data_IF_220829462931
#
_entry.id   IF_220829462931
#
_cell.length_a   1.000
_cell.length_b   1.000
_cell.length_c   1.000
_cell.angle_alpha   90.00
_cell.angle_beta   90.00
_cell.angle_gamma   90.00
#
_symmetry.space_group_name_H-M   'P 1'
#
loop_
_entity.id
_entity.type
_entity.pdbx_description
1 polymer ?
#
# COMPACT_ATOMS: atom_id res chain seq x y z
N UNK A 1 -32.57 16.31 -6.57
CA UNK A 1 -32.01 16.98 -7.03
C UNK A 1 -31.03 16.71 -7.78
N UNK A 2 -31.33 16.92 -9.07
CA UNK A 2 -30.54 16.37 -9.91
C UNK A 2 -28.42 16.76 -10.59
N UNK A 3 -28.03 16.24 -11.04
CA UNK A 3 -26.46 16.41 -11.34
C UNK A 3 -26.95 17.55 -12.05
N UNK A 4 -26.27 18.73 -12.49
CA UNK A 4 -26.28 19.28 -14.06
C UNK A 4 -24.48 18.72 -14.49
N UNK A 5 -24.74 18.44 -15.74
CA UNK A 5 -23.79 17.92 -16.39
C UNK A 5 -22.57 18.90 -16.72
N UNK A 6 -20.90 18.40 -16.72
CA UNK A 6 -19.88 19.33 -16.66
C UNK A 6 -19.75 19.88 -17.50
N UNK A 7 -20.50 19.73 -19.01
CA UNK A 7 -20.54 20.95 -20.42
C UNK A 7 -21.84 21.84 -20.09
N UNK A 8 -22.49 21.72 -19.47
CA UNK A 8 -23.43 22.55 -18.91
C UNK A 8 -23.49 23.74 -18.34
N UNK A 9 -21.87 23.52 -17.61
CA UNK A 9 -21.95 25.01 -16.62
C UNK A 9 -20.81 25.47 -17.84
N UNK A 10 -21.17 26.87 -18.37
CA UNK A 10 -20.80 27.63 -18.84
C UNK A 10 -20.14 28.66 -18.27
N UNK A 11 -18.75 28.93 -17.96
CA UNK A 11 -17.80 29.74 -17.21
C UNK A 11 -17.96 31.25 -18.07
N UNK A 12 -19.09 32.09 -17.92
CA UNK A 12 -18.81 33.07 -18.86
C UNK A 12 -17.91 34.37 -18.46
N UNK A 13 -17.51 34.08 -17.59
CA UNK A 13 -16.35 34.96 -16.71
C UNK A 13 -14.89 34.92 -16.75
N UNK A 14 -14.08 35.64 -16.88
CA UNK A 14 -13.23 35.03 -15.85
C UNK A 14 -12.84 35.92 -14.96
N UNK A 15 -13.26 35.28 -13.77
CA UNK A 15 -12.90 35.28 -12.43
C UNK A 15 -11.25 35.26 -12.05
N UNK A 16 -10.79 36.66 -12.01
CA UNK A 16 -9.64 36.40 -11.71
C UNK A 16 -9.24 36.63 -9.90
N UNK A 17 -10.22 35.27 -9.39
CA UNK A 17 -9.72 35.83 -7.84
C UNK A 17 -8.34 35.11 -7.54
N UNK A 18 -7.35 36.07 -7.39
CA UNK A 18 -5.73 35.72 -6.92
C UNK A 18 -6.21 34.70 -5.45
N UNK A 19 -4.94 34.33 -5.40
CA UNK A 19 -4.97 32.87 -4.59
C UNK A 19 -5.98 33.01 -3.35
N UNK A 20 -7.30 32.69 -3.19
CA UNK A 20 -8.41 32.03 -2.31
C UNK A 20 -8.08 31.06 -1.47
N UNK A 21 -7.76 31.22 -0.05
CA UNK A 21 -7.40 30.21 0.82
C UNK A 21 -5.86 30.65 1.42
N UNK A 22 -5.69 29.65 2.37
CA UNK A 22 -4.66 30.05 3.50
C UNK A 22 -3.98 28.38 3.13
N UNK A 23 -2.47 28.45 4.00
CA UNK A 23 -2.09 26.76 3.42
C UNK A 23 -2.74 26.06 4.32
N UNK A 24 -3.19 26.28 5.46
CA UNK A 24 -4.05 25.14 6.31
C UNK A 24 -5.45 24.85 5.47
N UNK A 25 -6.06 26.06 4.76
CA UNK A 25 -7.59 25.27 4.37
C UNK A 25 -7.11 23.63 3.32
N UNK A 26 -8.42 23.08 3.55
CA UNK A 26 -8.30 22.04 3.34
C UNK A 26 -8.23 22.00 1.32
N UNK A 27 -7.71 21.00 0.31
CA UNK A 27 -7.63 21.31 -1.22
C UNK A 27 -8.07 19.86 -1.43
N UNK A 28 -7.99 18.92 -0.68
CA UNK A 28 -8.88 17.43 -0.92
C UNK A 28 -9.62 17.40 0.44
N UNK A 29 -11.11 16.73 0.43
CA UNK A 29 -11.40 15.63 1.16
C UNK A 29 -11.52 14.50 0.46
N UNK A 30 -10.62 13.30 1.17
CA UNK A 30 -10.47 12.07 0.42
C UNK A 30 -10.87 11.49 1.36
N UNK A 31 -12.40 10.17 0.90
CA UNK A 31 -12.36 9.47 1.86
C UNK A 31 -11.84 8.17 1.77
N UNK A 32 -11.95 7.84 3.07
CA UNK A 32 -11.22 5.94 2.96
C UNK A 32 -12.27 5.26 3.43
N UNK A 33 -11.83 3.99 3.15
CA UNK A 33 -13.05 3.15 3.20
C UNK A 33 -12.55 2.17 4.80
N UNK A 34 -12.27 2.66 5.48
CA UNK A 34 -12.32 2.36 6.82
C UNK A 34 -12.60 0.60 6.71
N UNK A 35 -11.85 -0.03 7.91
CA UNK A 35 -12.51 -0.89 8.36
C UNK A 35 -13.91 -1.13 9.53
N UNK A 36 -14.30 0.03 9.57
CA UNK A 36 -15.70 0.26 10.02
C UNK A 36 -16.64 0.30 8.75
N UNK A 37 -18.04 0.01 8.64
CA UNK A 37 -18.87 0.08 7.66
C UNK A 37 -19.30 1.55 6.70
N UNK A 38 -18.67 2.76 7.58
CA UNK A 38 -18.90 3.96 6.74
C UNK A 38 -17.65 4.69 6.49
N UNK A 39 -17.66 5.01 5.46
CA UNK A 39 -16.12 5.65 4.93
C UNK A 39 -15.70 7.37 5.90
N UNK A 40 -14.72 7.73 6.15
CA UNK A 40 -14.13 8.71 6.16
C UNK A 40 -13.75 9.68 5.82
N UNK A 41 -14.43 10.75 5.58
CA UNK A 41 -13.62 12.19 4.88
C UNK A 41 -12.44 12.36 5.71
N UNK A 42 -11.25 12.57 4.90
CA UNK A 42 -10.44 13.02 5.57
C UNK A 42 -10.07 14.40 4.88
N UNK A 43 -10.19 15.74 5.54
CA UNK A 43 -9.25 16.81 4.58
C UNK A 43 -7.80 16.75 4.72
N UNK A 44 -7.27 17.42 3.60
CA UNK A 44 -5.90 17.13 2.94
C UNK A 44 -5.37 18.87 2.66
N UNK A 45 -5.01 19.28 3.60
CA UNK A 45 -4.63 21.16 2.96
C UNK A 45 -3.99 21.01 2.32
N UNK A 46 -3.62 22.09 1.35
CA UNK A 46 -2.41 22.82 0.80
C UNK A 46 -0.80 22.45 0.99
N UNK A 47 -1.24 23.17 1.93
CA UNK A 47 0.17 22.83 3.05
C UNK A 47 1.03 21.49 2.76
N UNK A 48 0.01 20.60 3.42
CA UNK A 48 0.09 19.16 3.43
C UNK A 48 0.77 18.36 2.51
N UNK A 49 -0.13 18.75 1.37
CA UNK A 49 0.14 18.04 0.43
C UNK A 49 1.40 18.38 -0.66
N UNK A 50 1.32 19.80 -0.93
CA UNK A 50 2.72 20.58 -1.63
C UNK A 50 4.19 20.03 -0.81
N UNK A 51 4.17 19.98 0.49
CA UNK A 51 4.67 18.95 1.18
C UNK A 51 5.22 18.13 1.06
N UNK A 52 4.13 16.67 1.05
CA UNK A 52 4.41 15.70 0.58
C UNK A 52 5.17 15.12 -1.39
N UNK A 53 4.64 16.40 -1.91
CA UNK A 53 4.82 16.40 -3.07
C UNK A 53 6.43 16.73 -3.45
N UNK A 54 6.43 17.89 -2.50
CA UNK A 54 7.94 18.26 -2.52
C UNK A 54 9.12 16.92 -2.11
N UNK A 55 8.48 16.38 -1.06
CA UNK A 55 9.61 15.64 -0.31
C UNK A 55 9.71 14.40 -1.40
N UNK A 56 8.55 14.14 -2.47
CA UNK A 56 9.03 13.07 -3.22
C UNK A 56 9.76 13.23 -4.66
N UNK A 57 9.46 14.58 -5.05
CA UNK A 57 10.82 15.23 -5.95
C UNK A 57 11.94 15.08 -5.43
N UNK A 58 12.06 15.71 -4.34
CA UNK A 58 13.71 15.51 -4.00
C UNK A 58 13.75 13.97 -3.56
N UNK A 59 13.08 13.10 -3.33
CA UNK A 59 13.53 12.01 -2.94
C UNK A 59 13.81 11.53 -4.24
N UNK A 60 13.18 11.38 -5.05
CA UNK A 60 13.24 10.79 -6.71
C UNK A 60 14.40 11.57 -7.54
N UNK A 61 14.64 12.71 -6.95
CA UNK A 61 15.44 13.47 -8.31
C UNK A 61 14.79 13.61 -9.24
N UNK A 62 13.91 14.24 -8.98
CA UNK A 62 12.93 14.07 -10.33
C UNK A 62 12.72 15.78 -11.09
N UNK A 63 12.94 15.41 -12.55
CA UNK A 63 13.62 16.60 -13.21
C UNK A 63 12.31 16.87 -14.68
N UNK A 64 12.10 17.57 -15.16
CA UNK A 64 11.08 18.19 -15.83
C UNK A 64 11.66 17.26 -17.16
N UNK A 65 12.38 16.73 -17.38
CA UNK A 65 12.57 15.65 -18.48
C UNK A 65 12.02 14.41 -18.37
N UNK A 66 11.38 14.43 -17.16
CA UNK A 66 10.91 12.69 -16.60
C UNK A 66 9.95 12.29 -16.92
N UNK A 67 9.35 11.37 -17.53
CA UNK A 67 7.89 10.81 -17.89
C UNK A 67 7.53 9.58 -17.21
N UNK A 68 6.60 10.15 -16.04
CA UNK A 68 6.17 9.42 -15.06
C UNK A 68 4.50 8.40 -15.30
N UNK A 69 4.75 7.44 -15.35
CA UNK A 69 3.57 6.93 -15.79
C UNK A 69 2.86 6.15 -14.38
N UNK A 70 1.55 6.66 -14.09
CA UNK A 70 0.52 5.99 -13.08
C UNK A 70 -0.80 5.49 -13.97
N UNK A 71 -0.90 3.95 -13.39
CA UNK A 71 -2.39 3.27 -14.01
C UNK A 71 -3.12 3.83 -12.72
N UNK A 72 -2.94 3.94 -11.77
CA UNK A 72 -4.21 3.95 -10.88
C UNK A 72 -4.83 5.40 -11.11
N UNK A 73 -6.11 4.92 -9.71
CA UNK A 73 -7.41 5.74 -10.39
C UNK A 73 -6.92 6.99 -9.85
N UNK A 74 -7.49 8.89 -10.78
CA UNK A 74 -7.20 9.90 -9.59
C UNK A 74 -8.09 10.50 -8.61
N UNK A 75 -8.85 9.35 -8.32
CA UNK A 75 -9.61 9.76 -6.83
C UNK A 75 -8.87 8.70 -5.51
N UNK A 76 -7.70 8.45 -5.81
CA UNK A 76 -6.62 7.44 -4.74
C UNK A 76 -5.80 8.79 -4.57
N UNK A 77 -5.41 8.87 -3.52
CA UNK A 77 -4.17 9.35 -3.24
C UNK A 77 -2.40 9.15 -4.06
N UNK A 78 -2.65 7.72 -4.10
CA UNK A 78 -1.70 6.98 -5.29
C UNK A 78 -1.24 7.67 -6.54
N UNK A 79 -2.59 8.54 -6.83
CA UNK A 79 -2.29 9.28 -8.15
C UNK A 79 -2.15 10.68 -8.01
N UNK A 80 -3.17 11.10 -6.89
CA UNK A 80 -3.27 12.43 -6.92
C UNK A 80 -1.57 13.20 -6.60
N UNK A 81 -0.82 12.81 -5.58
CA UNK A 81 0.32 12.71 -5.41
C UNK A 81 1.56 12.63 -6.59
N UNK A 82 1.80 11.73 -7.13
CA UNK A 82 2.30 11.59 -8.06
C UNK A 82 1.77 12.83 -9.31
N UNK A 83 0.71 12.88 -9.50
CA UNK A 83 0.51 14.39 -10.42
C UNK A 83 1.19 15.20 -9.76
N UNK A 84 0.79 15.82 -8.49
CA UNK A 84 1.43 16.95 -8.03
C UNK A 84 2.62 17.23 -8.05
N UNK A 85 3.59 16.24 -7.80
CA UNK A 85 5.29 15.93 -7.97
C UNK A 85 5.61 16.27 -9.38
N UNK A 86 5.27 15.67 -10.39
CA UNK A 86 4.64 16.12 -11.60
C UNK A 86 4.49 17.64 -12.16
N UNK A 87 4.17 18.18 -11.05
CA UNK A 87 3.01 19.45 -11.61
C UNK A 87 4.73 20.16 -10.66
N UNK A 88 5.03 19.82 -9.71
CA UNK A 88 6.34 20.56 -9.22
C UNK A 88 7.69 20.68 -10.05
N UNK A 89 7.78 19.15 -10.55
CA UNK A 89 8.98 19.22 -11.17
C UNK A 89 8.58 19.61 -12.44
N UNK A 90 7.79 20.01 -13.35
CA UNK A 90 7.56 20.52 -14.60
C UNK A 90 7.65 18.39 -15.19
N UNK A 91 7.75 17.76 -14.84
CA UNK A 91 7.79 16.56 -15.37
C UNK A 91 6.37 16.06 -16.44
N UNK A 92 6.09 15.26 -17.11
CA UNK A 92 5.23 14.87 -17.81
C UNK A 92 4.60 13.52 -16.63
N UNK A 93 3.41 13.90 -16.68
CA UNK A 93 2.35 12.74 -16.00
C UNK A 93 1.13 12.21 -16.84
N UNK A 94 1.19 10.80 -17.52
CA UNK A 94 0.48 10.12 -17.92
C UNK A 94 -0.17 9.46 -16.75
N UNK A 95 -1.31 9.41 -17.16
CA UNK A 95 -2.52 8.57 -16.52
C UNK A 95 -3.39 7.99 -17.36
N UNK A 96 -4.02 6.61 -17.25
CA UNK A 96 -4.82 5.68 -18.22
C UNK A 96 -6.40 5.42 -17.09
N UNK A 97 -7.49 5.38 -18.02
CA UNK A 97 -8.96 5.57 -17.81
C UNK A 97 -8.60 4.11 -16.96
N UNK A 98 -8.36 2.60 -17.29
CA UNK A 98 -8.44 1.70 -16.47
C UNK A 98 -6.79 1.05 -16.98
N UNK A 99 -6.27 0.28 -15.88
CA UNK A 99 -4.93 -0.17 -16.61
C UNK A 99 -5.24 -2.10 -17.48
N UNK A 100 -4.62 -1.78 -18.53
CA UNK A 100 -4.47 -2.79 -19.27
C UNK A 100 -2.50 -3.08 -19.46
N UNK A 101 -2.47 -4.56 -19.33
CA UNK A 101 -0.89 -5.20 -19.92
C UNK A 101 -0.42 -4.03 -21.09
N UNK A 102 -1.13 -4.42 -22.58
CA UNK A 102 -0.91 -4.32 -23.69
C UNK A 102 -0.13 -2.68 -24.03
N UNK A 103 -1.35 -2.30 -23.75
CA UNK A 103 -1.39 -0.80 -24.03
C UNK A 103 -0.45 0.07 -22.88
N UNK A 104 -0.17 -0.71 -22.04
CA UNK A 104 0.97 -0.20 -20.56
C UNK A 104 2.12 -0.33 -20.95
N UNK A 105 2.57 -1.83 -21.72
CA UNK A 105 3.77 -1.88 -21.81
C UNK A 105 4.07 -0.85 -23.18
N UNK A 106 3.23 -0.69 -24.36
CA UNK A 106 3.49 0.42 -25.61
C UNK A 106 3.37 1.64 -24.85
N UNK A 107 2.88 2.21 -23.68
CA UNK A 107 2.65 3.63 -23.51
C UNK A 107 4.40 3.79 -22.74
N UNK A 108 4.72 2.69 -22.40
CA UNK A 108 5.89 2.54 -21.64
C UNK A 108 7.34 2.59 -22.04
N UNK A 109 7.05 2.40 -23.20
CA UNK A 109 8.20 2.09 -24.87
C UNK A 109 7.94 3.59 -25.34
N UNK A 110 6.95 3.62 -25.69
CA UNK A 110 6.71 5.05 -26.70
C UNK A 110 6.64 6.67 -26.01
N UNK A 111 6.53 6.55 -25.23
CA UNK A 111 6.43 7.45 -24.14
C UNK A 111 7.85 7.63 -23.01
N UNK A 112 8.60 6.78 -23.67
CA UNK A 112 10.44 7.04 -23.11
C UNK A 112 10.20 7.09 -21.49
N UNK A 113 9.15 6.17 -21.00
CA UNK A 113 8.65 6.48 -19.56
C UNK A 113 9.81 6.21 -18.33
N UNK A 114 10.18 7.02 -17.37
CA UNK A 114 11.30 6.87 -17.16
C UNK A 114 11.22 6.79 -15.13
N UNK A 115 10.11 6.99 -14.83
CA UNK A 115 9.46 6.59 -13.65
C UNK A 115 7.83 5.66 -13.91
N UNK A 116 7.55 4.31 -13.09
CA UNK A 116 6.85 4.07 -13.22
C UNK A 116 6.21 3.61 -12.28
N UNK A 117 4.68 3.84 -11.54
CA UNK A 117 4.38 3.56 -10.26
C UNK A 117 2.77 2.67 -10.50
N UNK A 118 3.25 1.49 -10.94
CA UNK A 118 2.40 0.51 -10.68
C UNK A 118 1.85 0.26 -9.23
N UNK A 119 2.37 1.02 -8.00
CA UNK A 119 2.16 0.88 -6.92
C UNK A 119 1.65 -0.87 -6.58
N UNK A 120 0.69 -1.22 -6.78
CA UNK A 120 0.65 -2.91 -6.21
C UNK A 120 0.78 -4.05 -7.00
N UNK A 121 1.06 -5.34 -6.72
CA UNK A 121 1.51 -6.06 -7.11
C UNK A 121 0.90 -6.99 -8.48
N UNK A 122 0.05 -6.99 -7.95
CA UNK A 122 -1.05 -7.34 -9.32
C UNK A 122 -0.91 -6.46 -10.74
N UNK A 123 -0.61 -5.59 -11.03
CA UNK A 123 -0.51 -4.46 -11.92
C UNK A 123 0.93 -4.97 -12.37
N UNK A 124 1.86 -5.13 -11.31
CA UNK A 124 3.31 -5.05 -11.95
C UNK A 124 3.79 -6.66 -12.61
N UNK A 125 2.64 -7.59 -11.84
CA UNK A 125 2.66 -9.17 -12.44
C UNK A 125 2.38 -9.10 -13.54
N UNK A 126 1.62 -8.21 -13.69
CA UNK A 126 0.69 -8.56 -15.13
C UNK A 126 1.62 -7.88 -16.43
N UNK A 127 1.94 -6.43 -15.83
CA UNK A 127 2.80 -6.48 -16.97
C UNK A 127 4.03 -7.33 -17.11
N UNK A 128 5.30 -7.73 -16.30
CA UNK A 128 6.26 -8.85 -16.37
C UNK A 128 5.80 -10.07 -16.82
N UNK A 129 4.69 -10.48 -16.67
CA UNK A 129 4.24 -11.76 -17.22
C UNK A 129 3.66 -11.59 -18.36
N UNK A 130 3.65 -10.43 -19.04
CA UNK A 130 3.22 -10.33 -20.59
C UNK A 130 4.09 -10.83 -21.61
N UNK A 131 3.67 -11.32 -22.89
CA UNK A 131 4.71 -11.86 -23.79
C UNK A 131 5.67 -10.18 -24.31
N UNK A 132 4.41 -9.22 -24.46
CA UNK A 132 5.65 -7.66 -24.86
C UNK A 132 6.42 -7.32 -24.08
N UNK A 133 6.61 -7.78 -22.31
CA UNK A 133 6.88 -7.39 -21.99
C UNK A 133 8.87 -7.71 -21.45
N UNK A 134 9.38 -6.86 -22.56
CA UNK A 134 11.08 -7.25 -22.53
C UNK A 134 11.56 -5.81 -22.11
N UNK A 135 12.65 -5.80 -21.21
CA UNK A 135 13.03 -5.10 -20.01
C UNK A 135 14.51 -4.24 -20.58
N UNK A 136 14.64 -4.82 -21.83
CA UNK A 136 15.81 -4.23 -23.10
C UNK A 136 15.05 -2.94 -23.14
N UNK A 137 13.73 -3.09 -23.68
CA UNK A 137 12.86 -2.12 -24.56
C UNK A 137 12.57 -0.73 -23.93
N UNK A 138 12.50 -0.85 -22.25
CA UNK A 138 12.23 0.46 -21.15
C UNK A 138 13.84 0.49 -20.96
N UNK A 139 14.45 1.21 -21.94
CA UNK A 139 15.95 1.88 -21.61
C UNK A 139 15.86 3.24 -20.77
N UNK A 140 15.04 4.01 -20.77
CA UNK A 140 14.71 5.16 -19.76
C UNK A 140 13.95 4.67 -18.59
N UNK A 141 13.55 3.71 -18.35
CA UNK A 141 13.24 3.75 -17.06
C UNK A 141 14.21 3.09 -16.30
N UNK A 142 13.90 4.34 -14.89
CA UNK A 142 15.24 4.35 -14.41
C UNK A 142 14.61 3.90 -12.47
N UNK A 143 13.03 4.41 -12.37
CA UNK A 143 12.62 3.89 -11.13
C UNK A 143 11.41 3.21 -11.10
N UNK A 144 11.20 2.25 -10.32
CA UNK A 144 9.58 1.56 -10.17
C UNK A 144 9.00 1.65 -8.62
N UNK A 145 8.07 2.27 -8.55
CA UNK A 145 7.85 2.05 -7.15
C UNK A 145 6.60 0.81 -6.98
N UNK A 146 7.26 -0.33 -6.07
CA UNK A 146 6.09 -1.16 -5.33
C UNK A 146 5.83 -1.48 -4.34
N UNK A 147 4.91 -1.71 -3.51
CA UNK A 147 4.43 -2.48 -2.60
C UNK A 147 4.16 -3.70 -2.78
N UNK A 148 5.20 -4.44 -2.26
CA UNK A 148 4.95 -6.11 -2.07
C UNK A 148 5.88 -6.98 -0.90
N UNK A 149 5.25 -8.51 -0.73
CA UNK A 149 6.59 -8.85 -0.10
C UNK A 149 7.99 -9.33 -0.68
N UNK A 150 8.88 -8.99 0.56
CA UNK A 150 10.28 -9.05 0.05
C UNK A 150 10.70 -9.41 -1.55
N UNK A 151 10.50 -10.94 -0.93
CA UNK A 151 10.63 -11.55 -2.23
C UNK A 151 9.91 -11.68 -3.52
N UNK A 152 9.05 -11.28 -3.78
CA UNK A 152 8.26 -10.37 -4.55
C UNK A 152 9.13 -9.40 -4.94
N UNK A 153 9.01 -8.28 -4.23
CA UNK A 153 9.89 -7.18 -4.65
C UNK A 153 11.36 -7.39 -5.61
N UNK A 154 12.00 -8.24 -4.90
CA UNK A 154 13.30 -9.11 -5.46
C UNK A 154 13.57 -9.65 -6.93
N UNK A 155 12.25 -10.23 -7.29
CA UNK A 155 11.55 -11.16 -7.95
C UNK A 155 11.90 -10.29 -9.44
N UNK A 156 10.20 -8.80 -8.84
CA UNK A 156 10.73 -8.09 -9.56
C UNK A 156 12.27 -7.15 -10.10
N UNK A 157 12.25 -6.83 -9.07
CA UNK A 157 14.08 -6.04 -9.36
C UNK A 157 14.80 -6.85 -10.22
N UNK A 158 15.35 -8.29 -10.21
CA UNK A 158 15.90 -8.87 -10.75
C UNK A 158 15.43 -9.11 -12.51
N UNK A 159 14.35 -8.97 -13.02
CA UNK A 159 12.83 -8.88 -13.92
C UNK A 159 13.38 -7.70 -14.41
N UNK A 160 13.88 -6.53 -14.07
CA UNK A 160 14.28 -5.03 -14.30
C UNK A 160 15.32 -4.63 -13.59
N UNK A 161 16.62 -4.98 -14.02
CA UNK A 161 17.66 -4.61 -13.27
C UNK A 161 18.37 -3.46 -13.69
N UNK A 162 17.66 -2.93 -14.78
CA UNK A 162 18.19 -1.28 -14.89
C UNK A 162 17.35 -0.16 -14.31
N UNK A 163 16.28 -0.53 -13.48
CA UNK A 163 15.57 0.52 -13.33
C UNK A 163 15.87 0.20 -11.65
N UNK A 164 15.62 1.50 -10.49
CA UNK A 164 15.88 0.98 -9.37
C UNK A 164 14.18 0.60 -8.70
N UNK A 165 13.91 -0.34 -8.46
CA UNK A 165 13.01 -0.74 -7.39
C UNK A 165 12.82 -0.09 -6.35
N UNK A 166 11.75 0.54 -5.76
CA UNK A 166 11.79 1.11 -4.88
C UNK A 166 10.12 0.53 -3.90
N UNK A 167 10.04 1.12 -2.63
CA UNK A 167 8.71 0.52 -1.96
C UNK A 167 8.58 2.10 -1.41
N UNK A 168 7.26 1.71 -0.36
CA UNK A 168 6.64 3.47 0.19
C UNK A 168 5.90 2.62 1.47
N UNK A 169 5.59 3.63 2.31
CA UNK A 169 4.86 3.59 3.60
C UNK A 169 3.91 4.86 3.13
N UNK A 170 2.26 4.52 3.68
CA UNK A 170 1.75 5.77 3.72
C UNK A 170 -0.03 5.52 4.08
N UNK A 171 -0.74 6.74 4.23
CA UNK A 171 -2.26 6.06 4.84
C UNK A 171 -2.80 7.89 3.59
N UNK A 172 -3.87 7.53 3.50
CA UNK A 172 -4.75 9.26 3.24
C UNK A 172 -4.45 10.12 4.33
N UNK A 173 -4.51 9.58 5.39
CA UNK A 173 -4.17 10.94 6.83
C UNK A 173 -2.81 11.48 6.88
N UNK A 174 -1.54 10.96 6.16
CA UNK A 174 -0.76 11.41 5.59
C UNK A 174 -0.36 12.18 4.44
N UNK A 175 -1.09 12.46 4.08
CA UNK A 175 -1.11 13.21 2.56
C UNK A 175 -0.95 11.90 1.31
N UNK A 176 -1.25 10.30 1.57
CA UNK A 176 -1.21 9.52 0.70
C UNK A 176 0.51 8.97 1.24
N UNK A 177 1.31 9.21 1.38
CA UNK A 177 2.80 8.99 1.65
C UNK A 177 3.90 9.51 2.56
N UNK A 178 3.97 9.01 4.35
CA UNK A 178 5.30 9.38 4.65
C UNK A 178 6.55 9.02 4.55
N UNK A 179 6.76 7.53 3.79
CA UNK A 179 8.02 7.27 3.16
C UNK A 179 8.00 6.88 2.21
N UNK A 180 9.26 6.78 1.11
CA UNK A 180 9.93 6.39 0.02
C UNK A 180 10.86 5.76 0.30
N UNK A 181 11.06 4.66 -0.70
CA UNK A 181 12.72 4.31 -0.82
C UNK A 181 13.53 5.33 -1.69
N UNK A 182 14.61 5.34 -1.78
CA UNK A 182 15.70 6.15 -2.50
C UNK A 182 16.10 5.34 -3.30
N UNK A 183 16.62 5.90 -4.73
CA UNK A 183 17.25 5.04 -5.68
C UNK A 183 18.36 5.01 -5.10
N UNK A 184 18.68 5.69 -4.48
CA UNK A 184 20.49 5.82 -3.81
C UNK A 184 20.74 5.04 -2.78
N UNK A 185 19.50 4.40 -2.00
CA UNK A 185 19.43 3.43 -0.89
C UNK A 185 20.27 2.26 -1.75
N UNK A 186 20.86 0.80 -0.89
CA UNK A 186 21.21 -0.25 -1.26
C UNK A 186 19.92 -0.72 -1.62
N UNK A 187 20.57 -2.41 -2.33
CA UNK A 187 19.28 -2.97 -2.79
C UNK A 187 18.36 -3.46 -1.93
N UNK A 188 19.14 -4.11 -0.54
CA UNK A 188 18.28 -4.42 0.74
C UNK A 188 17.53 -3.52 1.07
N UNK A 189 17.87 -2.33 0.99
CA UNK A 189 17.02 -1.55 2.17
C UNK A 189 15.86 -1.41 1.08
N UNK A 190 16.10 -0.91 -0.20
CA UNK A 190 15.07 -0.85 -1.03
C UNK A 190 13.89 -2.04 -1.57
N UNK A 191 14.21 -3.07 -1.03
CA UNK A 191 13.39 -4.25 -1.24
C UNK A 191 13.25 -4.45 -0.03
N UNK A 192 13.50 -4.43 1.86
CA UNK A 192 13.27 -4.76 2.50
C UNK A 192 12.63 -3.99 3.41
N UNK A 193 12.71 -2.73 3.10
CA UNK A 193 12.35 -1.49 3.84
C UNK A 193 11.33 -0.52 2.86
N UNK A 194 10.31 0.60 3.56
CA UNK A 194 9.30 1.43 3.16
C UNK A 194 10.41 2.79 3.09
N UNK A 195 11.93 2.18 3.06
CA UNK A 195 12.43 3.99 2.95
C UNK A 195 12.34 4.85 4.61
N UNK A 196 12.99 6.10 4.40
CA UNK A 196 12.54 7.03 5.31
C UNK A 196 11.70 7.92 5.48
N UNK A 197 11.46 8.46 6.88
CA UNK A 197 10.55 9.34 7.03
C UNK A 197 10.99 10.88 5.99
N UNK A 198 9.81 11.58 5.80
CA UNK A 198 10.18 12.71 5.11
C UNK A 198 11.03 13.49 5.71
N UNK A 199 11.96 14.59 5.65
CA UNK A 199 12.70 15.23 6.46
C UNK A 199 11.51 16.12 6.86
N UNK A 200 11.99 16.22 8.45
CA UNK A 200 10.64 16.76 9.21
C UNK A 200 9.34 16.01 9.66
N UNK A 201 9.10 14.93 8.94
CA UNK A 201 8.18 13.82 9.47
C UNK A 201 8.65 12.94 10.46
N UNK A 202 7.78 13.30 11.39
CA UNK A 202 8.94 11.98 12.92
C UNK A 202 7.81 11.17 12.60
N UNK A 203 8.50 9.45 13.02
CA UNK A 203 7.95 8.62 13.24
C UNK A 203 8.31 7.61 14.35
N UNK A 204 7.43 7.34 15.63
CA UNK A 204 8.12 6.26 16.39
C UNK A 204 7.35 5.10 16.14
N UNK A 205 7.28 4.00 17.32
CA UNK A 205 7.15 2.84 17.31
C UNK A 205 6.59 2.45 18.63
N UNK A 206 5.22 2.50 19.03
CA UNK A 206 5.00 1.90 20.23
C UNK A 206 4.77 0.41 20.72
N UNK A 207 5.12 0.20 22.02
CA UNK A 207 4.44 -1.34 22.42
C UNK A 207 2.80 -0.63 22.35
N UNK A 208 1.17 -2.05 21.54
CA UNK A 208 0.40 -1.42 22.05
C UNK A 208 -0.20 -1.83 23.30
N UNK A 209 0.30 -2.50 23.76
CA UNK A 209 -0.35 -2.91 25.48
C UNK A 209 0.06 -1.76 26.28
N UNK A 210 1.42 -1.46 26.41
CA UNK A 210 2.13 -0.46 27.65
C UNK A 210 2.09 1.06 26.79
N UNK A 211 1.85 1.26 25.67
CA UNK A 211 2.35 2.78 24.79
C UNK A 211 3.46 3.41 25.22
N UNK A 212 4.83 2.40 25.64
CA UNK A 212 6.08 2.86 25.76
C UNK A 212 6.82 2.64 24.23
N UNK A 213 7.49 3.89 24.04
CA UNK A 213 8.39 4.05 22.88
C UNK A 213 9.61 2.82 22.65
N UNK A 214 9.28 2.21 21.70
CA UNK A 214 10.26 0.70 21.38
C UNK A 214 11.47 1.40 20.86
N UNK A 215 12.22 0.82 20.43
CA UNK A 215 13.85 0.59 20.24
C UNK A 215 13.86 0.64 18.83
N UNK A 216 15.17 0.55 18.18
CA UNK A 216 15.44 -0.10 16.78
C UNK A 216 15.21 -1.04 16.51
N UNK A 217 14.48 -1.72 15.56
CA UNK A 217 14.06 -3.67 15.31
C UNK A 217 13.14 -3.92 15.70
N UNK A 218 13.22 -3.02 16.83
CA UNK A 218 11.04 -3.70 18.23
C UNK A 218 9.83 -3.31 17.06
N UNK A 219 9.07 -4.16 16.84
CA UNK A 219 8.03 -4.50 15.99
C UNK A 219 6.76 -4.08 17.18
N UNK A 220 6.16 -2.24 16.54
CA UNK A 220 5.13 -2.20 17.07
C UNK A 220 4.22 -1.21 17.09
N UNK A 221 3.18 -0.83 17.17
CA UNK A 221 2.33 0.83 16.33
C UNK A 221 3.12 1.77 16.47
N UNK A 222 3.08 1.71 14.77
CA UNK A 222 3.56 2.92 14.05
C UNK A 222 2.64 4.27 14.35
N UNK A 223 3.60 5.22 14.90
CA UNK A 223 2.84 6.21 14.95
C UNK A 223 3.34 7.58 14.36
N UNK A 224 2.62 8.45 13.86
CA UNK A 224 3.65 9.64 12.68
C UNK A 224 2.74 11.47 13.40
N UNK A 225 4.01 11.55 12.97
CA UNK A 225 3.98 13.67 13.38
C UNK A 225 4.50 14.17 12.38
N UNK A 226 4.03 15.29 12.03
CA UNK A 226 4.26 16.10 10.81
C UNK A 226 3.74 17.40 10.56
N UNK A 227 3.89 17.90 9.29
CA UNK A 227 2.93 18.89 8.89
C UNK A 227 2.37 18.21 7.44
N UNK A 228 2.30 16.98 7.30
CA UNK A 228 1.30 15.94 5.96
C UNK A 228 0.25 15.47 7.09
N UNK A 229 0.80 15.48 8.52
CA UNK A 229 -0.84 14.60 9.07
C UNK A 229 -1.72 15.71 9.25
N UNK A 230 -3.18 15.33 8.78
CA UNK A 230 -4.47 15.25 8.53
C UNK A 230 -4.70 16.40 9.90
N UNK A 231 -5.87 17.44 10.14
CA UNK A 231 -6.04 17.67 11.12
C UNK A 231 -7.25 16.88 12.01
N UNK A 232 -7.90 15.87 11.00
CA UNK A 232 -8.71 15.32 11.53
C UNK A 232 -10.24 14.70 10.38
N UNK A 233 -10.75 13.56 10.94
CA UNK A 233 -11.96 13.46 9.96
C UNK A 233 -12.78 14.43 10.42
N UNK A 234 -13.54 14.14 9.24
CA UNK A 234 -14.59 15.48 8.75
C UNK A 234 -15.67 15.39 9.02
N UNK A 235 -16.20 15.93 10.24
CA UNK A 235 -17.42 15.58 10.93
C UNK A 235 -17.18 14.67 12.02
N UNK A 236 -16.49 14.02 12.14
CA UNK A 236 -16.23 13.00 12.90
C UNK A 236 -15.62 12.89 14.21
N UNK A 237 -15.52 13.78 15.25
CA UNK A 237 -14.56 14.43 16.76
C UNK A 237 -14.53 13.17 17.25
N UNK A 238 -15.46 12.33 17.51
CA UNK A 238 -15.28 10.74 18.01
C UNK A 238 -13.63 10.28 17.49
N UNK A 239 -13.64 9.50 16.03
CA UNK A 239 -12.35 9.29 14.80
C UNK A 239 -11.57 9.72 15.21
N UNK A 240 -11.63 10.99 15.26
CA UNK A 240 -10.37 11.85 15.47
C UNK A 240 -9.57 11.88 16.89
N UNK A 241 -10.28 11.66 17.60
CA UNK A 241 -9.60 11.97 19.47
C UNK A 241 -9.15 10.61 19.19
N UNK A 242 -9.91 9.54 18.28
CA UNK A 242 -9.31 7.83 18.82
C UNK A 242 -7.89 7.93 17.66
N UNK A 243 -7.70 8.49 16.69
CA UNK A 243 -6.37 8.31 15.46
C UNK A 243 -5.33 9.93 15.84
N UNK A 244 -5.55 10.70 16.48
CA UNK A 244 -4.62 11.87 16.96
C UNK A 244 -4.97 12.18 18.22
N UNK A 245 -3.21 12.16 18.71
CA UNK A 245 -3.05 12.22 20.32
C UNK A 245 -2.90 14.28 20.73
N UNK A 246 -3.26 14.47 21.87
CA UNK A 246 -3.00 15.82 22.02
C UNK A 246 -1.68 16.74 21.37
N UNK A 247 -1.11 16.06 21.36
CA UNK A 247 0.72 16.31 20.85
C UNK A 247 0.55 16.04 19.01
N UNK A 248 -0.11 15.85 18.65
CA UNK A 248 -0.17 16.19 17.30
C UNK A 248 0.25 14.18 16.34
N UNK A 249 0.35 13.57 17.63
CA UNK A 249 0.76 11.96 16.83
C UNK A 249 -0.55 11.43 16.40
N UNK A 250 -0.33 11.01 14.62
CA UNK A 250 -1.24 10.18 14.19
C UNK A 250 -0.94 8.33 14.71
N UNK A 251 -2.29 8.11 15.02
CA UNK A 251 -1.69 6.55 15.26
C UNK A 251 -2.17 5.80 14.29
N UNK A 252 -1.64 5.11 13.43
CA UNK A 252 -1.90 4.84 12.11
C UNK A 252 -3.02 3.43 12.20
N UNK A 253 -2.94 2.15 12.90
CA UNK A 253 -2.84 0.81 12.89
C UNK A 253 -2.28 0.17 12.53
N UNK A 254 -1.06 0.63 12.00
CA UNK A 254 -0.37 -0.25 11.19
C UNK A 254 0.53 -0.67 12.10
N UNK A 255 1.51 -1.86 12.33
CA UNK A 255 2.46 -2.68 12.99
C UNK A 255 3.90 -2.35 12.08
N UNK A 256 5.01 -1.92 13.16
CA UNK A 256 6.02 -1.60 12.25
C UNK A 256 6.93 -1.41 12.77
N UNK A 257 8.20 -1.48 12.25
CA UNK A 257 9.48 -1.11 13.29
C UNK A 257 10.26 -0.11 12.58
N UNK A 258 11.52 0.37 12.97
CA UNK A 258 12.57 1.16 12.56
C UNK A 258 13.82 0.42 12.33
N UNK A 259 14.47 0.92 11.51
CA UNK A 259 16.04 0.52 11.71
C UNK A 259 16.53 1.42 12.33
N UNK A 260 18.19 0.85 12.47
CA UNK A 260 19.02 1.79 13.49
C UNK A 260 19.19 3.10 12.68
N UNK A 261 18.57 2.75 11.03
CA UNK A 261 19.27 4.29 10.29
C UNK A 261 18.09 4.69 9.84
N UNK A 262 16.93 4.62 10.79
CA UNK A 262 15.15 5.07 10.39
C UNK A 262 14.65 4.61 9.44
N UNK A 263 14.92 3.48 8.32
CA UNK A 263 14.08 2.79 7.79
C UNK A 263 12.83 2.08 8.01
N UNK A 264 12.05 2.28 7.73
CA UNK A 264 10.25 2.21 8.21
C UNK A 264 10.39 0.17 7.68
N UNK A 265 10.29 -0.47 8.43
CA UNK A 265 9.57 -2.17 8.16
C UNK A 265 8.19 -2.21 8.43
N UNK A 266 7.29 -2.47 7.55
CA UNK A 266 6.00 -2.51 7.62
C UNK A 266 5.60 -4.09 8.51
N UNK A 267 4.84 -4.26 8.73
CA UNK A 267 4.49 -5.63 9.01
C UNK A 267 2.74 -6.32 9.37
N UNK A 268 2.33 -4.99 9.12
CA UNK A 268 0.83 -5.38 8.85
C UNK A 268 -0.50 -4.33 9.89
N UNK A 269 -1.30 -4.91 9.67
CA UNK A 269 -2.41 -4.02 9.92
C UNK A 269 -2.29 -4.56 11.73
N UNK A 270 -2.61 -3.92 12.22
CA UNK A 270 -3.10 -3.99 13.77
C UNK A 270 -4.57 -5.38 14.19
N UNK A 271 -5.29 -4.36 12.98
CA UNK A 271 -6.47 -5.17 13.30
C UNK A 271 -6.68 -6.58 12.53
N UNK A 272 -5.68 -6.91 11.84
CA UNK A 272 -5.21 -8.09 11.00
C UNK A 272 -4.23 -8.72 11.47
N UNK A 273 -3.81 -8.67 12.95
CA UNK A 273 -3.12 -9.43 13.86
C UNK A 273 -3.91 -10.39 14.53
N UNK A 274 -3.47 -12.35 14.33
CA UNK A 274 -4.40 -12.78 14.75
C UNK A 274 -3.58 -12.97 16.16
N UNK A 275 -4.17 -13.34 17.21
CA UNK A 275 -3.83 -13.82 18.36
C UNK A 275 -3.94 -15.86 18.82
N UNK A 276 -2.77 -16.33 17.99
CA UNK A 276 -3.06 -17.78 18.12
C UNK A 276 -2.20 -18.32 19.19
N UNK A 277 -2.93 -19.33 20.23
CA UNK A 277 -2.12 -19.87 21.54
C UNK A 277 -1.36 -18.28 22.53
N UNK A 278 -1.70 -17.00 22.41
CA UNK A 278 -0.86 -16.20 22.65
C UNK A 278 -0.07 -15.80 21.79
N UNK A 279 0.26 -16.28 21.13
CA UNK A 279 1.79 -15.57 20.20
C UNK A 279 0.33 -14.78 18.72
N UNK A 280 1.40 -13.75 18.70
CA UNK A 280 0.55 -12.20 17.60
C UNK A 280 1.54 -12.97 16.44
N UNK A 281 0.67 -13.08 15.54
CA UNK A 281 0.50 -13.44 13.76
C UNK A 281 0.04 -12.59 13.27
N UNK A 282 1.14 -11.83 12.35
CA UNK A 282 0.84 -10.95 10.93
C UNK A 282 0.36 -11.91 9.80
N UNK A 283 -1.49 -11.85 9.58
CA UNK A 283 -1.73 -12.29 8.39
C UNK A 283 -0.88 -12.52 7.00
N UNK A 284 -0.26 -11.13 6.75
CA UNK A 284 0.78 -10.87 5.71
C UNK A 284 1.96 -11.49 5.98
N UNK A 285 2.53 -11.68 6.94
CA UNK A 285 3.76 -12.95 6.86
C UNK A 285 2.98 -13.84 6.91
N UNK A 286 1.99 -14.66 6.83
CA UNK A 286 1.47 -16.10 6.17
C UNK A 286 0.98 -16.10 4.76
N UNK A 287 0.18 -15.10 4.72
CA UNK A 287 0.33 -14.48 2.63
C UNK A 287 1.48 -14.20 2.11
N UNK A 288 2.44 -13.90 2.41
CA UNK A 288 4.00 -13.82 1.70
C UNK A 288 4.42 -14.82 1.60
N UNK A 289 4.14 -16.02 2.61
CA UNK A 289 4.53 -16.96 2.75
C UNK A 289 3.77 -18.51 1.28
N UNK A 290 2.52 -18.17 1.75
CA UNK A 290 1.80 -18.67 0.66
C UNK A 290 1.90 -18.12 -0.86
N UNK A 291 1.72 -16.90 -0.92
CA UNK A 291 2.11 -16.13 -2.77
C UNK A 291 3.41 -16.70 -2.79
N UNK A 292 4.42 -17.35 -2.15
CA UNK A 292 5.47 -17.84 -3.07
C UNK A 292 5.75 -19.05 -3.70
N UNK A 293 4.73 -19.27 -3.49
CA UNK A 293 4.19 -20.79 -3.70
C UNK A 293 4.13 -21.15 -5.39
N UNK A 294 4.49 -21.58 -6.03
CA UNK A 294 4.59 -21.35 -7.61
C UNK A 294 3.04 -21.33 -8.57
N UNK A 295 2.18 -22.13 -7.38
CA UNK A 295 0.86 -22.07 -8.04
C UNK A 295 -0.07 -21.24 -7.53
N UNK A 296 0.52 -20.74 -6.47
CA UNK A 296 -1.09 -19.81 -6.02
C UNK A 296 -0.68 -18.82 -7.04
N UNK A 297 -1.60 -17.65 -6.97
CA UNK A 297 -1.55 -16.39 -7.43
C UNK A 297 -2.05 -15.45 -6.59
N UNK A 298 -2.64 -15.65 -5.66
CA UNK A 298 -2.66 -14.55 -4.71
C UNK A 298 -3.51 -15.24 -3.64
N UNK A 299 -3.06 -14.90 -1.97
CA UNK A 299 -3.50 -15.30 -0.90
C UNK A 299 -4.21 -14.37 0.19
N UNK A 300 -5.24 -14.69 1.01
CA UNK A 300 -5.09 -13.73 1.97
C UNK A 300 -5.67 -14.25 3.04
N UNK A 301 -5.14 -14.27 4.48
CA UNK A 301 -5.35 -14.47 5.40
C UNK A 301 -6.42 -13.92 6.73
N UNK A 302 -7.19 -14.66 7.74
CA UNK A 302 -7.93 -14.02 8.50
C UNK A 302 -7.96 -14.62 10.06
N UNK A 303 -7.92 -13.98 10.84
CA UNK A 303 -8.41 -14.87 11.90
C UNK A 303 -9.70 -15.59 11.89
N UNK A 304 -9.71 -16.74 13.16
CA UNK A 304 -11.44 -17.42 13.16
C UNK A 304 -10.84 -17.92 13.62
N UNK A 305 -12.14 -18.10 15.34
CA UNK A 305 -12.38 -18.30 16.49
C UNK A 305 -11.98 -19.73 16.60
N UNK A 306 -11.38 -19.98 17.73
CA UNK A 306 -10.56 -21.55 18.02
C UNK A 306 -10.74 -21.75 19.55
N UNK A 307 -11.69 -22.89 19.54
CA UNK A 307 -11.81 -23.33 21.41
C UNK A 307 -10.31 -23.38 21.90
N UNK A 308 -9.35 -23.91 21.70
CA UNK A 308 -8.26 -24.25 22.16
C UNK A 308 -7.16 -23.10 22.25
N UNK A 309 -6.91 -22.12 21.18
CA UNK A 309 -5.63 -21.61 20.56
C UNK A 309 -6.20 -19.76 20.85
N UNK A 310 -7.84 -19.55 21.06
CA UNK A 310 -8.29 -18.36 21.00
C UNK A 310 -9.07 -17.97 19.39
N UNK A 311 -7.34 -17.72 18.68
CA UNK A 311 -7.65 -17.62 17.01
C UNK A 311 -6.93 -18.77 16.41
N UNK A 312 -7.20 -18.82 14.91
CA UNK A 312 -6.21 -19.39 13.71
C UNK A 312 -6.41 -19.01 12.51
N UNK A 313 -5.35 -18.99 11.78
CA UNK A 313 -5.27 -18.43 10.51
C UNK A 313 -5.91 -19.27 9.34
N UNK A 314 -6.98 -19.17 9.01
CA UNK A 314 -8.03 -19.53 7.40
C UNK A 314 -7.20 -18.62 6.06
N UNK A 315 -6.84 -19.62 5.51
CA UNK A 315 -5.99 -19.57 4.04
C UNK A 315 -7.23 -19.15 3.38
N UNK A 316 -7.48 -17.43 2.60
CA UNK A 316 -7.83 -18.05 1.46
C UNK A 316 -6.89 -17.76 -0.19
N UNK A 317 -7.21 -18.26 -0.85
CA UNK A 317 -6.42 -19.07 -1.68
C UNK A 317 -6.98 -18.33 -3.41
N UNK A 318 -6.67 -17.84 -4.36
CA UNK A 318 -6.64 -18.05 -5.85
C UNK A 318 -5.58 -18.70 -6.34
N UNK A 319 -6.13 -19.76 -7.20
CA UNK A 319 -4.69 -20.35 -7.76
C UNK A 319 -4.77 -19.86 -8.87
N UNK A 320 -3.21 -19.73 -9.66
CA UNK A 320 -3.23 -19.53 -10.96
C UNK A 320 -3.76 -20.74 -12.09
N UNK A 321 -4.39 -19.99 -12.96
CA UNK A 321 -5.02 -20.32 -14.03
C UNK A 321 -4.33 -21.93 -14.54
N UNK A 322 -4.86 -22.57 -14.54
CA UNK A 322 -4.52 -24.35 -14.69
C UNK A 322 -3.90 -25.27 -13.85
N UNK A 323 -3.94 -23.96 -12.41
CA UNK A 323 -3.58 -24.97 -11.12
C UNK A 323 -4.15 -26.06 -10.93
N UNK A 324 -3.79 -26.99 -10.15
CA UNK A 324 -4.43 -28.28 -9.59
C UNK A 324 -3.63 -28.33 -8.06
N UNK A 325 -3.51 -27.50 -7.56
CA UNK A 325 -2.17 -27.72 -6.12
C UNK A 325 -3.73 -27.86 -5.22
N UNK A 326 -3.77 -28.97 -4.56
CA UNK A 326 -4.80 -29.32 -3.43
C UNK A 326 -4.25 -28.41 -1.90
N UNK A 327 -5.06 -28.82 -0.87
CA UNK A 327 -5.24 -28.33 0.40
C UNK A 327 -4.36 -28.60 0.97
N UNK A 328 -3.89 -29.99 0.75
CA UNK A 328 -2.97 -30.51 1.72
C UNK A 328 -1.41 -30.46 0.86
N UNK A 329 -1.78 -30.28 -0.58
CA UNK A 329 -0.21 -29.90 -0.90
C UNK A 329 0.47 -28.42 -0.38
N UNK A 330 -0.19 -27.79 -0.22
CA UNK A 330 -0.32 -26.29 0.77
C UNK A 330 0.11 -26.10 2.40
N UNK A 331 -0.34 -27.57 2.84
CA UNK A 331 -0.44 -27.49 3.99
C UNK A 331 1.15 -28.27 3.93
N UNK A 332 1.36 -29.37 3.22
CA UNK A 332 2.81 -29.78 3.15
C UNK A 332 3.92 -28.96 2.60
N UNK A 333 4.03 -28.15 2.01
CA UNK A 333 4.60 -26.92 1.46
C UNK A 333 4.74 -25.84 2.81
N UNK A 334 4.04 -25.87 4.17
CA UNK A 334 4.41 -25.29 5.19
C UNK A 334 4.67 -25.93 6.38
N UNK A 335 4.61 -27.45 6.07
CA UNK A 335 5.30 -27.58 7.28
C UNK A 335 6.90 -27.87 7.54
N UNK A 336 7.04 -27.31 8.65
CA UNK A 336 8.95 -27.69 8.98
C UNK A 336 9.58 -25.98 8.05
N UNK A 337 8.60 -25.44 7.61
CA UNK A 337 9.09 -24.38 6.94
C UNK A 337 8.63 -23.06 7.71
N UNK A 338 7.78 -22.43 8.38
CA UNK A 338 6.88 -21.78 9.05
C UNK A 338 6.74 -22.47 10.21
N UNK A 339 6.13 -21.48 11.39
CA UNK A 339 5.88 -22.12 13.21
C UNK A 339 4.96 -22.89 12.83
N UNK A 340 4.47 -24.04 13.85
CA UNK A 340 3.22 -24.28 13.60
C UNK A 340 1.50 -23.66 14.18
N UNK A 341 1.99 -22.55 14.70
CA UNK A 341 0.57 -21.85 15.07
C UNK A 341 0.62 -20.75 13.90
N UNK A 342 1.44 -20.83 12.65
CA UNK A 342 0.66 -19.94 11.43
C UNK A 342 0.88 -20.56 10.28
N UNK A 343 0.39 -22.02 10.20
CA UNK A 343 -0.20 -23.06 9.63
C UNK A 343 -1.10 -22.91 9.51
N UNK A 344 -2.18 -22.48 8.33
CA UNK A 344 -3.37 -22.49 8.19
C UNK A 344 -3.94 -23.69 8.92
N UNK A 345 -5.32 -23.76 9.66
CA UNK A 345 -6.28 -24.90 9.67
C UNK A 345 -7.60 -24.26 8.70
N UNK A 346 -7.81 -23.98 8.12
CA UNK A 346 -8.89 -23.55 7.87
C UNK A 346 -7.53 -23.14 5.78
N UNK A 347 -8.51 -24.27 5.04
CA UNK A 347 -7.76 -23.54 3.59
C UNK A 347 -8.71 -23.63 2.62
N UNK A 348 -9.61 -22.27 1.93
CA UNK A 348 -10.77 -21.96 1.28
C UNK A 348 -10.37 -21.36 -0.41
N UNK A 349 -10.41 -22.41 -1.66
CA UNK A 349 -9.92 -21.55 -2.84
C UNK A 349 -11.19 -20.78 -3.32
N UNK A 350 -10.81 -20.06 -3.53
CA UNK A 350 -11.45 -18.47 -3.79
C UNK A 350 -10.82 -18.00 -5.85
N UNK A 351 -11.93 -17.45 -6.39
CA UNK A 351 -12.19 -16.67 -7.67
C UNK A 351 -12.61 -15.52 -8.41
N UNK A 352 -13.40 -15.41 -6.65
CA UNK A 352 -14.34 -14.04 -6.72
C UNK A 352 -13.69 -13.26 -5.52
N UNK A 353 -12.86 -12.20 -5.65
CA UNK A 353 -13.10 -11.66 -3.95
C UNK A 353 -14.13 -10.76 -3.44
N UNK A 354 -14.50 -10.37 -2.29
CA UNK A 354 -14.98 -9.56 -2.20
C UNK A 354 -14.25 -8.01 -1.88
N UNK A 355 -14.02 -7.02 -3.15
CA UNK A 355 -13.40 -6.01 -3.47
C UNK A 355 -13.98 -4.88 -2.62
N UNK A 356 -13.38 -3.99 -2.31
CA UNK A 356 -13.92 -2.48 -2.15
C UNK A 356 -13.29 -2.06 -4.01
N UNK A 357 -12.98 -0.98 -4.10
CA UNK A 357 -12.39 -0.54 -5.47
C UNK A 357 -10.78 -0.93 -5.79
N UNK A 358 -10.07 -0.79 -4.44
CA UNK A 358 -8.26 -1.43 -4.89
C UNK A 358 -8.34 -2.80 -3.80
N UNK A 359 -9.04 -2.98 -2.88
CA UNK A 359 -8.27 -4.03 -1.72
C UNK A 359 -9.16 -4.95 -1.51
N UNK A 360 -9.28 -5.92 -1.00
CA UNK A 360 -9.86 -7.04 -0.44
C UNK A 360 -10.25 -6.83 0.69
N UNK A 361 -11.84 -6.90 0.61
CA UNK A 361 -11.98 -6.47 2.35
C UNK A 361 -12.46 -8.11 2.82
N UNK A 362 -11.31 -8.30 3.68
CA UNK A 362 -10.71 -9.08 4.74
C UNK A 362 -12.04 -9.57 5.96
N UNK A 363 -12.65 -8.33 6.11
CA UNK A 363 -14.25 -9.05 7.27
C UNK A 363 -15.51 -9.55 6.27
N UNK A 364 -15.61 -9.64 5.07
CA UNK A 364 -16.37 -10.20 4.48
C UNK A 364 -15.39 -11.38 4.11
N UNK A 365 -14.30 -12.25 4.17
CA UNK A 365 -13.95 -13.15 4.16
C UNK A 365 -14.31 -14.34 5.72
N UNK A 366 -14.19 -13.54 6.74
CA UNK A 366 -14.82 -14.19 7.84
C UNK A 366 -16.22 -14.86 7.86
N UNK A 367 -17.05 -14.46 6.92
CA UNK A 367 -18.31 -14.60 6.84
C UNK A 367 -18.22 -16.15 5.67
N UNK A 368 -17.67 -16.43 5.20
CA UNK A 368 -17.73 -17.36 3.93
C UNK A 368 -17.43 -19.02 4.94
N UNK A 369 -17.92 -20.11 3.94
CA UNK A 369 -17.60 -21.53 4.80
C UNK A 369 -16.32 -21.77 4.57
N UNK A 370 -15.70 -21.85 5.71
CA UNK A 370 -14.56 -22.27 5.73
C UNK A 370 -14.41 -23.80 5.32
N UNK A 371 -15.49 -24.46 5.57
CA UNK A 371 -15.15 -25.84 5.26
C UNK A 371 -14.63 -26.98 6.82
N UNK A 372 -14.05 -28.06 6.35
CA UNK A 372 -13.26 -28.41 6.80
C UNK A 372 -11.81 -28.32 7.90
N UNK A 373 -11.36 -28.40 8.78
CA UNK A 373 -10.02 -27.86 9.35
C UNK A 373 -9.03 -29.21 8.66
N UNK A 374 -7.81 -28.73 7.87
CA UNK A 374 -6.64 -29.41 6.73
C UNK A 374 -6.07 -29.94 7.85
N UNK A 375 -5.62 -28.92 9.04
CA UNK A 375 -4.52 -29.40 10.03
C UNK A 375 -4.57 -28.98 11.36
N UNK A 376 -4.11 -29.77 12.47
CA UNK A 376 -4.45 -29.38 13.83
C UNK A 376 -5.83 -29.99 14.11
N UNK A 377 -6.13 -31.29 13.72
CA UNK A 377 -7.18 -31.74 14.43
C UNK A 377 -7.16 -32.29 16.19
#
# INVERSE_FOLDING_TARGET
>A
KGFQDFEEIEVNNEIDHGPIGEDDDPAFIMYTSGTTANPKGCPLSHASLIYVANSMVDRWDMIEKDVFWDPLPMFHMSSILPFMACTISKSTFISTIHFDPESSIKTLIEKDVSIAFPAFPAVMVSLINHQDFLPENLKSLRLINNVAPIETLRSFQNKVPQASLVSAYGLTEVGGVTSFGSPKDSLEDRISTCGKPWPGAEIRILDPETNDVLGPNEKGLIEIRGKHVFSGYLNDEKATKNALSSDGWFSSGDIGSLSEEGHIRFHGRLEDMLKVGGENVAALEIEAYFDSHKEVLISQVVGVDDDHLGEVPALFVERKPGSKVSKEDLIEFSKGQISNFKIPRYIVFINDWPMSSTKVQKFKLKDLDLGEKVFGK
#
